data_IF_241038328060
#
_entry.id   IF_241038328060
#
_cell.length_a   1.000
_cell.length_b   1.000
_cell.length_c   1.000
_cell.angle_alpha   90.00
_cell.angle_beta   90.00
_cell.angle_gamma   90.00
#
_symmetry.space_group_name_H-M   'P 1'
#
loop_
_entity.id
_entity.type
_entity.pdbx_description
1 polymer ?
#
# COMPACT_ATOMS: atom_id res chain seq x y z
N UNK A 1 -12.07 -15.32 -20.19
CA UNK A 1 -12.48 -14.39 -19.22
C UNK A 1 -11.19 -13.32 -19.19
N UNK A 2 -11.07 -11.89 -19.96
CA UNK A 2 -9.99 -11.02 -19.78
C UNK A 2 -10.19 -10.51 -18.08
N UNK A 3 -8.77 -11.17 -17.14
CA UNK A 3 -8.75 -10.32 -15.91
C UNK A 3 -8.79 -9.68 -15.82
N UNK A 4 -10.16 -8.51 -15.23
CA UNK A 4 -10.25 -7.49 -14.94
C UNK A 4 -9.07 -6.90 -13.94
N UNK A 5 -8.40 -5.73 -14.55
CA UNK A 5 -7.11 -5.31 -13.12
C UNK A 5 -7.54 -4.74 -12.00
N UNK A 6 -7.44 -5.36 -10.59
CA UNK A 6 -7.44 -4.89 -9.52
C UNK A 6 -7.53 -3.77 -8.68
N UNK A 7 -7.98 -3.53 -7.69
CA UNK A 7 -7.95 -2.22 -7.00
C UNK A 7 -7.17 -2.76 -5.89
N UNK A 8 -5.80 -2.39 -5.31
CA UNK A 8 -5.06 -2.87 -4.54
C UNK A 8 -5.36 -1.42 -3.31
N UNK A 9 -5.77 -2.25 -1.89
CA UNK A 9 -5.21 -0.85 -0.92
C UNK A 9 -4.12 -1.49 0.11
N UNK A 10 -3.44 -0.76 -0.18
CA UNK A 10 -1.69 -1.00 -0.12
C UNK A 10 -1.48 -0.10 1.36
N UNK A 11 -1.19 -0.14 2.87
CA UNK A 11 -0.40 0.20 3.98
C UNK A 11 0.77 0.81 3.22
N UNK A 12 1.42 1.67 4.13
CA UNK A 12 2.76 2.56 3.71
C UNK A 12 3.35 2.13 4.61
N UNK A 13 3.74 2.53 5.86
CA UNK A 13 4.37 2.30 7.08
C UNK A 13 4.96 0.28 7.46
N UNK A 14 6.01 0.21 6.92
CA UNK A 14 5.90 -1.28 7.46
C UNK A 14 5.71 -2.16 6.34
N UNK A 15 5.04 -1.47 5.61
CA UNK A 15 4.34 -2.58 4.37
C UNK A 15 5.74 -2.08 2.92
N UNK A 16 5.61 -0.57 2.70
CA UNK A 16 6.25 -0.03 1.49
C UNK A 16 7.93 0.48 2.18
N UNK A 17 6.98 1.52 3.18
CA UNK A 17 8.35 1.79 3.61
C UNK A 17 8.83 1.14 5.41
N UNK A 18 10.14 1.39 5.26
CA UNK A 18 10.60 0.81 6.81
C UNK A 18 10.06 2.25 7.90
N UNK A 19 9.01 0.97 8.41
CA UNK A 19 8.41 1.91 9.95
C UNK A 19 9.48 2.24 11.26
N UNK A 20 9.57 3.38 11.43
CA UNK A 20 10.58 3.79 11.95
C UNK A 20 10.29 4.49 13.80
N UNK A 21 9.00 3.87 14.12
CA UNK A 21 8.54 4.45 15.43
C UNK A 21 7.18 5.33 15.42
N UNK A 22 6.50 6.09 16.06
CA UNK A 22 5.29 6.54 16.24
C UNK A 22 5.67 8.02 15.79
N UNK A 23 4.49 8.70 15.17
CA UNK A 23 4.26 10.47 15.52
C UNK A 23 5.51 10.99 14.04
N UNK A 24 5.83 11.78 14.81
CA UNK A 24 6.78 13.12 14.64
C UNK A 24 7.87 12.67 13.54
N UNK A 25 8.17 11.24 14.39
CA UNK A 25 9.92 10.57 14.03
C UNK A 25 9.66 10.19 12.52
N UNK A 26 8.49 9.45 12.43
CA UNK A 26 8.52 8.97 10.72
C UNK A 26 8.29 10.01 9.68
N UNK A 27 8.13 11.44 9.87
CA UNK A 27 7.93 12.54 8.64
C UNK A 27 9.05 13.01 8.93
N UNK A 28 10.16 13.69 10.05
CA UNK A 28 11.37 14.10 10.07
C UNK A 28 12.24 13.28 9.32
N UNK A 29 12.02 12.18 9.14
CA UNK A 29 12.97 11.81 8.13
C UNK A 29 13.08 12.34 6.61
N UNK A 30 14.41 12.88 6.32
CA UNK A 30 14.54 13.65 4.43
C UNK A 30 14.84 12.49 3.65
N UNK A 31 14.77 11.23 4.29
CA UNK A 31 15.36 9.90 3.13
C UNK A 31 14.43 8.74 3.77
N UNK A 32 13.45 8.69 2.99
CA UNK A 32 12.78 7.56 3.44
C UNK A 32 13.33 6.12 3.15
N UNK A 33 13.72 4.86 3.62
CA UNK A 33 13.58 3.71 3.06
C UNK A 33 13.25 3.00 2.47
N UNK A 34 13.01 2.04 1.89
CA UNK A 34 11.92 1.67 1.17
C UNK A 34 12.32 -0.02 1.10
N UNK A 35 11.24 -1.13 1.12
CA UNK A 35 11.74 -2.50 1.90
C UNK A 35 11.61 -3.13 0.15
N UNK A 36 11.90 -4.24 0.58
CA UNK A 36 12.42 -5.12 -0.56
C UNK A 36 11.12 -5.36 -1.31
N UNK A 37 11.42 -5.64 -2.42
CA UNK A 37 10.26 -6.06 -3.91
C UNK A 37 9.47 -4.81 -3.60
N UNK A 38 9.81 -3.70 -3.60
CA UNK A 38 8.43 -2.79 -4.07
C UNK A 38 8.16 -2.19 -5.25
N UNK A 39 9.37 -1.71 -5.87
CA UNK A 39 9.89 -1.06 -6.86
C UNK A 39 9.12 -2.06 -8.05
N UNK A 40 9.55 -4.23 -7.75
CA UNK A 40 8.85 -4.69 -8.69
C UNK A 40 8.36 -5.05 -8.84
N UNK A 41 7.15 -4.96 -7.64
CA UNK A 41 5.86 -5.20 -7.62
C UNK A 41 5.01 -4.33 -7.85
N UNK A 42 5.49 -2.82 -8.03
CA UNK A 42 4.68 -1.95 -8.18
C UNK A 42 4.73 -1.79 -9.65
N UNK A 43 5.74 -2.13 -10.29
CA UNK A 43 5.81 -1.77 -11.79
C UNK A 43 5.21 -3.52 -12.17
N UNK A 44 5.22 -4.49 -12.01
CA UNK A 44 4.40 -5.46 -12.44
C UNK A 44 2.88 -5.25 -12.09
N UNK A 45 2.41 -4.13 -10.99
CA UNK A 45 0.86 -3.81 -11.36
C UNK A 45 0.10 -2.48 -11.80
N UNK A 46 1.56 -2.00 -11.82
CA UNK A 46 1.55 -0.52 -13.07
C UNK A 46 0.81 -1.48 -14.11
N UNK A 47 1.73 -2.12 -14.61
CA UNK A 47 1.67 -2.58 -16.15
C UNK A 47 0.71 -4.10 -16.43
N UNK A 48 0.26 -4.01 -15.19
CA UNK A 48 -1.17 -4.57 -15.44
C UNK A 48 -2.48 -3.85 -15.32
N UNK A 49 -2.39 -2.21 -15.13
CA UNK A 49 -3.32 -1.13 -15.50
C UNK A 49 -4.32 -1.22 -14.15
N UNK A 50 -3.51 -2.32 -12.54
CA UNK A 50 -3.99 -2.33 -11.31
C UNK A 50 -3.89 -0.71 -10.67
N UNK A 51 -5.39 -0.38 -10.13
CA UNK A 51 -5.70 0.76 -9.55
C UNK A 51 -5.02 0.69 -8.64
N UNK A 52 -4.04 1.43 -7.92
CA UNK A 52 -3.07 1.42 -6.43
C UNK A 52 -3.65 2.35 -5.50
N UNK A 53 -4.22 2.01 -4.57
CA UNK A 53 -4.46 3.29 -3.52
C UNK A 53 -3.99 2.87 -2.34
N UNK A 54 -2.65 3.85 -1.97
CA UNK A 54 -2.60 3.89 -0.66
C UNK A 54 -3.22 4.17 0.39
N UNK A 55 -2.45 3.41 1.81
CA UNK A 55 -3.66 4.01 2.76
C UNK A 55 -2.53 4.16 3.57
N UNK A 56 -2.93 4.81 4.73
CA UNK A 56 -1.79 5.30 6.26
C UNK A 56 -2.16 5.65 7.33
N UNK A 57 -1.82 5.16 8.28
CA UNK A 57 -2.19 6.00 9.75
C UNK A 57 -1.28 7.56 9.92
N UNK A 58 -0.62 7.98 9.05
CA UNK A 58 -0.45 9.33 9.37
C UNK A 58 -0.47 10.04 9.11
N UNK A 59 -1.01 11.37 9.58
CA UNK A 59 -1.88 12.33 9.97
C UNK A 59 -2.31 13.24 8.61
N UNK A 60 -3.21 13.70 8.25
CA UNK A 60 -3.11 14.69 6.89
C UNK A 60 -2.59 15.40 7.00
N UNK A 61 -2.09 15.97 8.23
CA UNK A 61 -1.48 17.50 8.14
C UNK A 61 0.16 16.91 7.65
N UNK A 62 0.43 15.75 6.99
CA UNK A 62 1.80 15.09 6.68
C UNK A 62 2.04 14.78 5.00
N UNK A 63 0.63 15.15 4.25
CA UNK A 63 0.12 15.16 3.42
C UNK A 63 1.30 15.15 2.75
N UNK A 64 1.64 16.69 2.29
CA UNK A 64 3.27 17.16 1.47
C UNK A 64 4.73 16.12 1.77
N UNK A 65 4.69 15.82 3.11
CA UNK A 65 6.03 15.39 3.47
C UNK A 65 5.75 14.06 3.12
N UNK A 66 5.04 13.32 3.28
CA UNK A 66 4.35 11.70 2.45
C UNK A 66 4.45 11.65 0.61
N UNK A 67 3.53 12.60 0.23
CA UNK A 67 4.05 12.63 -1.16
C UNK A 67 5.31 13.16 -1.67
N UNK A 68 5.89 13.99 -0.86
CA UNK A 68 7.63 14.06 -1.60
C UNK A 68 8.22 12.52 -1.07
N UNK A 69 8.28 12.09 0.18
CA UNK A 69 8.73 10.60 -0.27
C UNK A 69 8.31 9.18 -0.60
N UNK A 70 7.16 9.44 -1.24
CA UNK A 70 6.73 8.24 -2.15
C UNK A 70 7.55 8.83 -3.40
N UNK A 71 7.19 9.83 -3.86
CA UNK A 71 7.73 10.51 -5.19
C UNK A 71 9.28 10.07 -5.14
N UNK A 72 10.41 10.10 -3.94
CA UNK A 72 11.64 10.32 -4.00
C UNK A 72 12.20 8.87 -3.88
N UNK A 73 11.03 8.27 -3.94
CA UNK A 73 11.74 6.65 -4.27
C UNK A 73 10.98 5.92 -5.18
N UNK A 74 10.23 6.39 -6.33
CA UNK A 74 9.41 6.33 -7.30
C UNK A 74 8.50 5.72 -6.89
N UNK A 75 7.84 5.66 -5.94
CA UNK A 75 6.39 4.95 -5.67
C UNK A 75 5.19 5.92 -6.74
N UNK A 76 4.77 4.83 -7.34
CA UNK A 76 3.20 6.01 -8.41
C UNK A 76 2.00 4.85 -7.46
N UNK A 77 0.83 6.03 -7.18
CA UNK A 77 -0.43 5.41 -7.45
C UNK A 77 -1.09 6.62 -7.43
N UNK A 78 -2.51 5.61 -7.73
CA UNK A 78 -3.59 6.72 -8.39
C UNK A 78 -4.48 7.63 -7.23
N UNK A 79 -4.44 6.93 -5.70
CA UNK A 79 -4.99 7.32 -4.86
C UNK A 79 -4.37 6.79 -3.82
N UNK A 80 -4.41 8.62 -2.57
CA UNK A 80 -3.43 8.76 -1.12
C UNK A 80 -4.55 8.88 -0.44
N UNK A 81 -4.62 7.83 0.77
CA UNK A 81 -5.59 7.75 1.78
C UNK A 81 -5.03 8.24 2.71
N UNK A 82 -4.81 9.37 3.77
CA UNK A 82 -4.28 9.15 5.19
C UNK A 82 -5.44 9.29 6.00
N UNK A 83 -4.68 9.55 7.70
CA UNK A 83 -5.17 9.59 8.79
C UNK A 83 -6.48 8.94 9.19
N UNK A 84 -6.33 7.56 8.73
CA UNK A 84 -7.18 6.09 8.95
C UNK A 84 -7.04 5.92 10.39
N UNK A 85 -5.87 6.62 10.90
CA UNK A 85 -5.29 6.08 12.56
C UNK A 85 -4.78 4.18 12.30
N UNK A 86 -4.33 4.03 13.27
CA UNK A 86 -3.25 2.64 13.30
C UNK A 86 -4.16 1.57 13.94
N UNK A 87 -5.52 1.46 13.92
CA UNK A 87 -6.06 0.17 14.02
C UNK A 87 -6.22 -1.31 12.76
N UNK A 88 -6.50 -2.27 13.23
CA UNK A 88 -6.46 -3.32 12.32
C UNK A 88 -8.01 -2.66 10.61
N UNK A 89 -7.28 -2.88 9.75
CA UNK A 89 -8.44 -3.10 8.67
C UNK A 89 -8.90 -4.30 8.31
N UNK A 90 -10.68 -4.11 7.91
CA UNK A 90 -11.23 -5.36 7.62
C UNK A 90 -11.81 -4.69 6.56
N UNK A 91 -11.52 -5.40 5.69
CA UNK A 91 -12.28 -5.63 3.95
C UNK A 91 -13.36 -7.02 4.14
N UNK A 92 -14.43 -5.98 3.77
CA UNK A 92 -15.97 -6.22 3.69
C UNK A 92 -16.18 -6.31 1.92
N UNK A 93 -16.29 -7.48 1.49
CA UNK A 93 -16.84 -7.47 0.12
C UNK A 93 -18.01 -8.60 -0.08
N UNK A 94 -18.83 -8.69 -1.26
CA UNK A 94 -19.55 -9.70 -1.76
C UNK A 94 -19.30 -10.54 -2.14
N UNK A 95 -20.10 -11.83 -2.72
CA UNK A 95 -19.60 -12.88 -3.44
C UNK A 95 -20.22 -12.54 -4.40
N UNK A 96 -20.33 -13.24 -6.06
CA UNK A 96 -20.64 -13.60 -7.16
C UNK A 96 -21.37 -14.52 -7.08
N UNK A 97 -22.96 -14.43 -7.40
CA UNK A 97 -24.31 -15.54 -7.16
C UNK A 97 -23.41 -16.64 -8.11
N UNK A 98 -22.38 -16.41 -8.85
CA UNK A 98 -22.07 -17.71 -9.86
C UNK A 98 -20.41 -17.76 -9.50
N UNK A 99 -20.25 -17.34 -9.06
CA UNK A 99 -18.48 -17.62 -8.49
C UNK A 99 -17.98 -17.97 -7.21
N UNK A 100 -16.93 -19.73 -7.06
CA UNK A 100 -16.33 -19.46 -5.93
C UNK A 100 -15.50 -19.05 -5.59
N UNK A 101 -14.62 -18.00 -6.28
CA UNK A 101 -13.54 -17.52 -6.29
C UNK A 101 -14.34 -15.88 -5.19
N UNK A 102 -13.21 -15.50 -4.19
CA UNK A 102 -13.63 -14.47 -3.36
C UNK A 102 -13.28 -12.86 -4.05
N UNK A 103 -15.03 -12.27 -4.20
CA UNK A 103 -14.10 -10.57 -4.73
C UNK A 103 -13.24 -9.98 -4.06
N UNK A 104 -12.56 -10.03 -2.90
CA UNK A 104 -11.91 -9.43 -1.93
C UNK A 104 -10.71 -10.67 -1.36
N UNK A 105 -9.80 -9.97 -1.40
CA UNK A 105 -8.56 -10.56 -0.67
C UNK A 105 -7.65 -9.54 0.59
N UNK A 106 -6.98 -10.20 1.63
CA UNK A 106 -6.65 -9.58 2.46
C UNK A 106 -5.47 -10.26 2.79
N UNK A 107 -3.87 -9.68 2.80
CA UNK A 107 -3.07 -10.09 2.90
C UNK A 107 -2.30 -9.26 3.89
N UNK A 108 -1.35 -10.01 4.89
CA UNK A 108 -0.67 -9.31 6.11
C UNK A 108 0.78 -9.76 5.62
N UNK A 109 1.51 -8.78 5.48
CA UNK A 109 3.21 -8.94 5.57
C UNK A 109 3.81 -8.61 6.82
N UNK A 110 4.97 -9.36 7.23
CA UNK A 110 5.71 -8.86 8.46
C UNK A 110 5.98 -7.50 8.43
N UNK A 111 6.08 -6.87 9.30
CA UNK A 111 6.57 -5.45 9.49
C UNK A 111 7.85 -5.37 9.01
N UNK A 112 8.25 -4.36 8.16
CA UNK A 112 9.44 -4.05 7.82
C UNK A 112 10.47 -5.08 6.34
N UNK A 113 9.46 -6.16 6.44
CA UNK A 113 10.61 -7.85 5.37
C UNK A 113 9.76 -7.34 4.33
N UNK A 114 8.85 -5.93 3.25
CA UNK A 114 8.74 -5.70 2.06
C UNK A 114 7.71 -6.98 1.86
N UNK A 115 7.31 -6.60 0.32
CA UNK A 115 6.28 -7.12 -0.04
C UNK A 115 6.53 -8.24 -1.51
N UNK A 116 7.85 -8.60 -1.61
CA UNK A 116 8.52 -9.34 -2.83
C UNK A 116 7.97 -10.34 -2.99
N UNK A 117 7.43 -11.38 -1.89
CA UNK A 117 6.50 -12.45 -2.03
C UNK A 117 4.86 -12.60 -2.04
N UNK A 118 4.33 -11.55 -2.35
CA UNK A 118 2.94 -11.39 -2.96
C UNK A 118 2.53 -11.44 -3.90
N UNK A 119 1.94 -12.40 -4.32
CA UNK A 119 0.88 -13.01 -5.25
C UNK A 119 -0.28 -12.69 -5.29
N UNK A 120 -0.83 -11.67 -6.60
CA UNK A 120 -2.06 -11.58 -6.60
C UNK A 120 -2.40 -11.57 -8.26
#
# INVERSE_FOLDING_TARGET
MEKRPKTLFIDIDGTLLHHCGMGILQTQKKKPKLLPGVIKKFDEWDRRGDNIILVTGRRESERTVTEEQLHSVGIVYDYLIMGIGGGQRVLINDYKEDSKDPTALAICVERNKGIEKIEI
#
